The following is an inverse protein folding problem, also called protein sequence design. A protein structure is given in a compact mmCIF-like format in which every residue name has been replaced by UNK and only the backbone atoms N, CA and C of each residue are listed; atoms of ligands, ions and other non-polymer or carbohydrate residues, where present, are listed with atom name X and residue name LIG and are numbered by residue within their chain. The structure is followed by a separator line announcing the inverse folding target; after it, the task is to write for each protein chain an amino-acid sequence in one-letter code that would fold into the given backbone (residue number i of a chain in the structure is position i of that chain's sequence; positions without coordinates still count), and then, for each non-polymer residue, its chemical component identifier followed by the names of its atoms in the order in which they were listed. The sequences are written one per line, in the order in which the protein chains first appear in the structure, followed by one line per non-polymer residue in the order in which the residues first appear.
data_IF_305593886597
#
_entry.id   IF_305593886597
#
_cell.length_a   1.000
_cell.length_b   1.000
_cell.length_c   1.000
_cell.angle_alpha   90.00
_cell.angle_beta   90.00
_cell.angle_gamma   90.00
#
_symmetry.space_group_name_H-M   'P 1'
#
loop_
_entity.id
_entity.type
_entity.pdbx_description
1 polymer ?
#
# COMPACT_ATOMS: atom_id res chain seq x y z
N UNK A 1 -6.64 -11.37 0.20
CA UNK A 1 -5.86 -10.38 -0.38
C UNK A 1 -4.46 -10.89 0.49
N UNK A 2 -3.59 -10.86 0.09
CA UNK A 2 -2.34 -11.21 0.84
C UNK A 2 -2.15 -9.93 2.34
N UNK A 3 -2.12 -8.77 1.45
CA UNK A 3 -2.19 -7.58 2.95
C UNK A 3 -3.25 -7.77 4.01
N UNK A 4 -4.32 -8.57 3.95
CA UNK A 4 -5.18 -8.97 5.21
C UNK A 4 -5.10 -9.84 5.77
N UNK A 5 -3.94 -10.61 5.43
CA UNK A 5 -3.32 -11.61 6.48
C UNK A 5 -2.21 -11.14 7.11
N UNK A 6 -1.63 -9.82 6.89
CA UNK A 6 -0.64 -9.29 7.64
C UNK A 6 -1.22 -8.41 8.44
N UNK A 7 -2.49 -8.10 8.55
CA UNK A 7 -3.04 -6.74 9.86
C UNK A 7 -3.72 -7.92 10.63
N UNK A 8 -3.21 -7.16 12.02
CA UNK A 8 -3.96 -7.45 13.15
C UNK A 8 -5.71 -7.62 13.28
N UNK A 9 -6.32 -8.61 13.31
CA UNK A 9 -7.93 -8.89 13.42
C UNK A 9 -8.22 -7.88 14.44
N UNK A 10 -8.48 -6.57 14.57
CA UNK A 10 -8.81 -5.56 15.91
C UNK A 10 -9.83 -4.37 15.10
N UNK A 11 -10.30 -3.67 15.73
CA UNK A 11 -11.01 -2.55 15.19
C UNK A 11 -10.12 -1.44 14.36
N UNK A 12 -8.75 -1.23 14.63
CA UNK A 12 -7.44 -0.95 14.27
C UNK A 12 -7.23 -0.80 12.57
N UNK A 13 -7.03 -2.54 12.66
CA UNK A 13 -6.82 -2.92 11.86
C UNK A 13 -7.89 -2.92 10.55
N UNK A 14 -9.27 -3.12 10.71
CA UNK A 14 -10.31 -2.87 10.16
C UNK A 14 -10.28 -1.01 9.69
N UNK A 15 -9.67 -0.44 10.35
CA UNK A 15 -9.36 1.08 9.59
C UNK A 15 -8.17 0.91 8.81
N UNK A 16 -7.20 0.69 9.44
CA UNK A 16 -5.99 0.56 8.13
C UNK A 16 -6.42 -0.26 6.75
N UNK A 17 -7.36 -1.11 6.73
CA UNK A 17 -7.81 -1.79 5.63
C UNK A 17 -8.94 -0.67 4.90
N UNK A 18 -9.56 0.17 5.59
CA UNK A 18 -10.01 0.69 5.22
C UNK A 18 -9.50 2.01 3.86
N UNK A 19 -8.51 2.14 4.77
CA UNK A 19 -7.48 3.00 3.38
C UNK A 19 -6.73 2.37 2.04
N UNK A 20 -7.24 1.27 2.34
CA UNK A 20 -6.07 0.59 1.20
C UNK A 20 -7.09 0.25 0.11
N UNK A 21 -6.24 0.86 -1.40
CA UNK A 21 -7.00 0.90 -2.20
C UNK A 21 -6.41 0.14 -3.46
N UNK A 22 -7.02 -1.26 -4.18
CA UNK A 22 -6.37 -1.80 -5.29
C UNK A 22 -6.92 -1.56 -6.07
N UNK A 23 -6.31 -1.60 -7.04
CA UNK A 23 -6.61 -1.39 -8.40
C UNK A 23 -6.02 -2.51 -9.68
N UNK A 24 -7.03 -3.26 -10.17
CA UNK A 24 -6.12 -4.08 -11.31
C UNK A 24 -5.52 -3.76 -12.63
N UNK A 25 -6.01 -2.36 -12.94
CA UNK A 25 -5.37 -1.47 -14.02
C UNK A 25 -3.96 -0.46 -13.33
N UNK A 26 -3.28 -0.25 -14.14
CA UNK A 26 -1.99 1.03 -13.56
C UNK A 26 -2.91 2.29 -13.77
N UNK A 27 -4.74 2.52 -13.98
CA UNK A 27 -4.59 3.62 -13.58
C UNK A 27 -5.72 3.71 -11.88
N UNK A 28 -5.98 4.84 -11.77
CA UNK A 28 -6.50 5.26 -10.22
C UNK A 28 -7.18 6.53 -10.51
N UNK A 29 -8.49 6.68 -9.56
CA UNK A 29 -9.12 7.94 -9.64
C UNK A 29 -8.81 8.84 -8.40
N UNK A 30 -7.67 8.80 -8.09
CA UNK A 30 -6.92 9.37 -6.71
C UNK A 30 -5.82 10.57 -7.45
N UNK A 31 -5.93 10.97 -8.52
CA UNK A 31 -5.22 11.99 -8.70
C UNK A 31 -5.36 13.65 -8.13
N UNK A 32 -6.34 13.64 -8.16
CA UNK A 32 -6.53 14.58 -6.76
C UNK A 32 -5.92 14.82 -5.88
N UNK A 33 -5.73 14.12 -5.59
CA UNK A 33 -4.94 13.66 -4.15
C UNK A 33 -3.21 14.03 -4.08
N UNK A 34 -2.77 14.07 -5.13
CA UNK A 34 -1.36 14.18 -5.72
C UNK A 34 -0.11 13.16 -5.04
N UNK A 35 -1.02 11.65 -5.15
CA UNK A 35 -0.19 10.71 -4.87
C UNK A 35 1.22 10.41 -4.64
N UNK A 36 2.19 10.56 -3.97
CA UNK A 36 3.50 9.98 -4.53
C UNK A 36 4.46 8.92 -4.40
N UNK A 37 4.94 8.35 -5.67
CA UNK A 37 5.58 6.94 -5.79
C UNK A 37 6.51 6.80 -4.89
N UNK A 38 6.08 6.00 -4.03
CA UNK A 38 7.22 5.78 -3.08
C UNK A 38 8.17 4.31 -3.82
N UNK A 39 9.24 4.22 -3.52
CA UNK A 39 10.39 3.64 -3.99
C UNK A 39 10.78 2.78 -2.87
N UNK A 40 10.08 1.44 -2.49
CA UNK A 40 10.39 0.66 -1.11
C UNK A 40 12.02 -0.21 -2.00
N UNK A 41 12.26 -0.49 -3.47
CA UNK A 41 13.53 -1.26 -3.71
C UNK A 41 14.92 -0.51 -3.43
N UNK A 42 14.65 0.96 -3.77
CA UNK A 42 16.03 1.64 -3.16
C UNK A 42 16.45 1.59 -1.70
N UNK A 43 15.44 1.24 -0.84
CA UNK A 43 15.58 1.63 0.70
C UNK A 43 15.94 0.23 1.33
N UNK A 44 16.05 -0.90 0.84
CA UNK A 44 16.72 -1.99 1.28
C UNK A 44 18.51 -2.19 1.17
N UNK A 45 19.06 -2.11 2.04
CA UNK A 45 20.67 -2.29 1.59
C UNK A 45 21.19 -3.76 0.80
N UNK A 46 19.93 -4.46 1.02
CA UNK A 46 20.15 -6.07 0.16
C UNK A 46 19.62 -5.91 -0.98
N UNK A 47 19.14 -5.16 -1.54
CA UNK A 47 18.71 -4.51 -2.97
C UNK A 47 20.03 -3.87 -3.56
N UNK A 48 20.82 -3.18 -2.97
CA UNK A 48 21.81 -2.57 -3.32
C UNK A 48 23.06 -3.19 -3.33
N UNK A 49 23.27 -3.74 -4.33
CA UNK A 49 24.84 -4.75 -5.05
C UNK A 49 25.92 -3.84 -5.06
#
# INVERSE_FOLDING_TARGET
MAVKRMITRNALGAKQMSNLYVYANGDHPHMAQQPTVYDFASQNPKNKK
#
